data_IF_768305943616
#
_entry.id   IF_768305943616
#
_cell.length_a   1.000
_cell.length_b   1.000
_cell.length_c   1.000
_cell.angle_alpha   90.00
_cell.angle_beta   90.00
_cell.angle_gamma   90.00
#
_symmetry.space_group_name_H-M   'P 1'
#
loop_
_entity.id
_entity.type
_entity.pdbx_description
1 polymer ?
#
# COMPACT_ATOMS: atom_id res chain seq x y z
N UNK A 1 -18.96 8.82 -16.20
CA UNK A 1 -19.77 9.68 -15.49
C UNK A 1 -19.57 11.31 -15.81
N UNK A 2 -20.60 11.70 -15.69
CA UNK A 2 -20.47 13.01 -15.95
C UNK A 2 -19.57 13.80 -14.09
N UNK A 3 -20.77 13.65 -13.34
CA UNK A 3 -20.21 14.26 -12.29
C UNK A 3 -20.87 13.20 -10.99
N UNK A 4 -20.41 13.82 -9.53
CA UNK A 4 -20.99 12.68 -8.56
C UNK A 4 -20.83 13.56 -7.37
N UNK A 5 -21.64 13.24 -6.37
CA UNK A 5 -21.57 13.75 -5.13
C UNK A 5 -22.54 13.14 -4.36
N UNK A 6 -21.80 12.89 -2.67
CA UNK A 6 -21.99 12.09 -1.80
C UNK A 6 -22.37 10.75 -2.35
N UNK A 7 -23.17 10.09 -2.06
CA UNK A 7 -23.55 8.61 -2.24
C UNK A 7 -24.01 8.45 -3.93
N UNK A 8 -24.19 9.57 -4.60
CA UNK A 8 -24.83 9.69 -6.55
C UNK A 8 -23.55 9.64 -7.02
N UNK A 9 -23.78 9.28 -8.29
CA UNK A 9 -23.23 9.12 -9.86
C UNK A 9 -24.15 9.22 -10.41
N UNK A 10 -23.79 10.60 -11.68
CA UNK A 10 -24.53 11.02 -12.88
C UNK A 10 -23.92 10.59 -13.98
N UNK A 11 -24.74 10.01 -15.05
CA UNK A 11 -23.63 9.83 -16.43
C UNK A 11 -24.25 11.00 -17.29
N UNK A 12 -23.38 10.79 -18.48
CA UNK A 12 -23.35 12.01 -19.12
C UNK A 12 -25.46 11.91 -20.22
N UNK A 13 -25.70 11.33 -20.19
CA UNK A 13 -27.03 11.25 -20.43
C UNK A 13 -28.53 11.86 -19.35
N UNK A 14 -27.03 12.05 -18.16
CA UNK A 14 -28.67 12.10 -16.65
C UNK A 14 -28.97 11.21 -15.85
N UNK A 15 -28.82 9.79 -15.99
CA UNK A 15 -28.71 9.17 -15.13
C UNK A 15 -28.15 9.17 -13.92
N UNK A 16 -28.94 9.11 -12.71
CA UNK A 16 -28.62 8.90 -11.42
C UNK A 16 -28.44 7.29 -10.84
N UNK A 17 -27.37 6.86 -10.66
CA UNK A 17 -26.90 5.63 -9.58
C UNK A 17 -26.54 5.88 -8.56
N UNK A 18 -26.65 5.02 -7.49
CA UNK A 18 -26.18 4.47 -6.29
C UNK A 18 -24.76 4.03 -6.51
N UNK A 19 -23.38 4.86 -5.87
CA UNK A 19 -22.42 4.01 -6.02
C UNK A 19 -21.84 3.58 -4.83
N UNK A 20 -21.59 1.95 -5.45
CA UNK A 20 -21.45 1.13 -4.33
C UNK A 20 -20.02 0.81 -4.54
N UNK A 21 -19.24 1.63 -5.13
CA UNK A 21 -17.54 1.09 -5.65
C UNK A 21 -16.63 2.28 -4.96
N UNK A 22 -17.32 3.27 -4.39
CA UNK A 22 -16.67 4.61 -3.91
C UNK A 22 -15.48 4.83 -4.80
N UNK A 23 -15.32 4.46 -5.93
CA UNK A 23 -13.88 4.78 -6.73
C UNK A 23 -12.82 3.69 -6.93
N UNK A 24 -13.22 2.44 -6.30
CA UNK A 24 -12.18 1.46 -6.18
C UNK A 24 -11.89 1.27 -4.58
N UNK A 25 -12.57 2.27 -3.80
CA UNK A 25 -11.38 2.63 -2.37
C UNK A 25 -11.14 3.96 -1.95
N UNK A 26 -11.09 5.09 -2.30
CA UNK A 26 -10.10 5.87 -1.84
C UNK A 26 -11.76 7.43 -1.20
N UNK A 27 -12.64 7.11 -1.93
CA UNK A 27 -13.65 7.91 -1.19
C UNK A 27 -14.28 7.42 -0.43
N UNK A 28 -13.81 7.05 0.36
CA UNK A 28 -14.70 6.61 1.92
C UNK A 28 -15.26 7.47 2.46
N UNK A 29 -15.32 9.15 2.28
CA UNK A 29 -16.51 9.97 2.42
C UNK A 29 -17.44 10.50 1.71
N UNK A 30 -17.55 9.87 0.82
CA UNK A 30 -18.20 10.00 -0.57
C UNK A 30 -17.94 10.50 -1.23
N UNK A 31 -18.53 11.33 -2.88
CA UNK A 31 -17.72 12.30 -3.84
C UNK A 31 -18.17 13.29 -3.19
N UNK A 32 -16.98 14.28 -3.47
CA UNK A 32 -17.04 15.76 -3.33
C UNK A 32 -17.69 16.31 -1.82
N UNK A 33 -17.44 15.91 -1.39
CA UNK A 33 -17.76 16.54 0.21
C UNK A 33 -17.77 18.40 0.38
N UNK A 34 -18.29 18.98 0.51
CA UNK A 34 -18.18 20.39 0.94
C UNK A 34 -16.92 20.65 1.33
N UNK A 35 -15.91 19.99 2.45
CA UNK A 35 -14.98 20.82 3.05
C UNK A 35 -13.40 20.37 2.07
N UNK A 36 -13.80 19.59 1.00
CA UNK A 36 -12.75 19.23 0.18
C UNK A 36 -12.60 20.06 -1.04
N UNK A 37 -13.91 21.10 -1.08
CA UNK A 37 -13.23 21.88 -2.22
C UNK A 37 -13.11 23.38 -1.45
N UNK A 38 -13.14 23.35 -0.35
CA UNK A 38 -12.70 24.65 0.64
C UNK A 38 -11.26 25.17 0.71
N UNK A 39 -10.80 25.99 0.38
CA UNK A 39 -9.36 26.44 0.17
C UNK A 39 -8.18 25.46 -1.34
N UNK A 40 -9.64 24.88 -2.25
CA UNK A 40 -8.07 24.32 -3.19
C UNK A 40 -8.40 25.09 -4.58
N UNK A 41 -9.11 26.37 -4.30
CA UNK A 41 -9.08 27.28 -5.64
C UNK A 41 -7.46 27.89 -4.82
N UNK A 42 -7.78 28.30 -3.86
CA UNK A 42 -6.45 29.02 -3.14
C UNK A 42 -4.68 28.54 -3.75
N UNK A 43 -4.51 26.71 -2.71
CA UNK A 43 -3.70 25.70 -3.23
C UNK A 43 -3.03 25.82 -4.93
N UNK A 44 -4.62 25.65 -5.66
CA UNK A 44 -3.92 25.64 -7.21
C UNK A 44 -3.49 26.80 -7.74
N UNK A 45 -3.76 28.31 -7.30
CA UNK A 45 -2.90 29.59 -7.59
C UNK A 45 -1.24 29.53 -7.25
N UNK A 46 -1.23 28.79 -6.00
CA UNK A 46 0.25 28.42 -5.03
C UNK A 46 1.08 27.73 -6.49
N UNK A 47 0.41 27.27 -7.32
CA UNK A 47 0.83 26.04 -8.07
C UNK A 47 1.14 24.54 -7.70
N UNK A 48 1.09 23.92 -9.02
CA UNK A 48 0.84 22.47 -8.53
C UNK A 48 2.01 21.20 -8.80
N UNK A 49 3.56 21.57 -8.70
CA UNK A 49 4.47 20.93 -8.75
C UNK A 49 5.41 22.03 -8.39
N UNK A 50 6.25 21.72 -7.83
CA UNK A 50 7.55 22.76 -7.93
C UNK A 50 9.06 22.18 -7.84
N UNK A 51 8.91 20.92 -7.86
CA UNK A 51 10.67 20.02 -7.83
C UNK A 51 11.17 19.61 -6.47
N UNK A 52 10.84 20.58 -5.59
CA UNK A 52 11.32 20.49 -3.78
C UNK A 52 10.28 19.87 -3.21
N UNK A 53 10.68 19.54 -2.04
CA UNK A 53 9.60 18.98 -0.57
C UNK A 53 8.88 20.74 -0.30
N UNK A 54 7.40 20.20 -0.15
CA UNK A 54 6.79 21.20 0.96
C UNK A 54 6.12 21.08 1.95
N UNK A 55 6.01 22.02 2.79
CA UNK A 55 5.57 22.14 3.82
C UNK A 55 3.99 21.05 4.47
N UNK A 56 3.30 21.09 3.54
CA UNK A 56 2.31 20.25 3.19
C UNK A 56 2.28 18.92 2.72
N UNK A 57 3.48 18.55 2.32
CA UNK A 57 4.14 17.00 2.39
C UNK A 57 4.68 16.68 3.60
N UNK A 58 5.23 17.45 4.23
CA UNK A 58 6.01 16.85 5.59
C UNK A 58 4.61 17.04 6.60
N UNK A 59 3.74 17.56 6.68
CA UNK A 59 2.72 17.66 7.57
C UNK A 59 1.62 16.44 7.25
N UNK A 60 1.49 16.17 6.05
CA UNK A 60 0.78 14.71 5.52
C UNK A 60 1.78 13.51 6.13
N UNK A 61 2.91 13.42 6.06
CA UNK A 61 3.81 12.91 5.97
C UNK A 61 3.96 12.42 7.81
N UNK A 62 3.90 13.21 8.40
CA UNK A 62 3.63 13.77 10.39
C UNK A 62 2.25 12.84 10.54
N UNK A 63 1.41 13.48 10.06
CA UNK A 63 -0.21 12.42 9.76
C UNK A 63 0.07 11.43 10.09
N UNK A 64 0.82 10.76 9.21
CA UNK A 64 0.78 9.21 8.54
C UNK A 64 1.71 8.63 10.21
N UNK A 65 2.84 8.92 9.94
CA UNK A 65 3.52 8.42 11.25
C UNK A 65 3.10 8.68 12.67
N UNK A 66 2.32 9.73 12.71
CA UNK A 66 1.65 9.63 14.06
C UNK A 66 1.04 8.72 14.29
N UNK A 67 -0.11 8.25 13.00
CA UNK A 67 -1.13 7.07 13.14
C UNK A 67 -0.93 6.05 13.14
N UNK A 68 0.43 5.59 12.70
CA UNK A 68 1.34 4.20 12.74
C UNK A 68 2.61 4.30 13.42
N UNK A 69 2.44 4.09 14.86
CA UNK A 69 3.57 3.95 15.84
C UNK A 69 4.58 2.80 15.08
N UNK A 70 4.68 1.87 14.59
CA UNK A 70 5.24 1.06 13.86
C UNK A 70 6.65 1.52 12.71
N UNK A 71 5.86 2.88 12.00
CA UNK A 71 6.83 3.40 11.06
C UNK A 71 7.44 4.69 11.60
N UNK A 72 8.73 5.48 11.61
CA UNK A 72 9.20 6.41 11.97
C UNK A 72 9.59 7.55 10.58
N UNK A 73 9.51 7.02 9.56
CA UNK A 73 9.33 7.79 8.26
C UNK A 73 8.40 7.40 7.21
N UNK A 74 8.10 8.04 6.20
CA UNK A 74 7.60 7.99 5.30
C UNK A 74 8.07 8.30 4.13
N UNK A 75 7.56 7.69 2.65
CA UNK A 75 7.82 8.60 1.32
C UNK A 75 6.87 8.48 0.92
N UNK A 76 6.44 9.50 0.09
CA UNK A 76 5.42 9.95 -0.87
C UNK A 76 5.69 9.19 -2.45
N UNK A 77 4.46 8.08 -3.53
CA UNK A 77 4.71 8.04 -4.24
C UNK A 77 3.10 8.82 -5.19
N UNK A 78 2.95 8.01 -6.22
CA UNK A 78 1.98 8.49 -7.01
C UNK A 78 0.54 7.67 -7.16
N UNK A 79 0.93 6.62 -6.66
CA UNK A 79 -0.03 4.95 -6.44
C UNK A 79 -0.12 4.19 -5.68
N UNK A 80 -0.46 3.26 -5.35
CA UNK A 80 -0.37 2.05 -4.36
C UNK A 80 0.64 0.94 -5.05
N UNK A 81 0.40 1.07 -6.09
CA UNK A 81 1.59 -0.31 -7.14
C UNK A 81 3.24 0.54 -7.06
N UNK A 82 3.61 1.84 -7.07
CA UNK A 82 4.60 2.49 -6.96
C UNK A 82 4.97 2.28 -5.03
N UNK A 83 4.10 2.46 -4.89
CA UNK A 83 4.42 2.50 -2.43
C UNK A 83 4.95 0.60 -2.89
N UNK A 84 4.25 -0.43 -3.38
CA UNK A 84 4.32 -1.81 -2.95
C UNK A 84 5.84 -2.24 -3.72
N UNK A 85 5.66 -1.57 -5.00
CA UNK A 85 7.45 -1.70 -5.88
C UNK A 85 8.25 -0.89 -5.04
N UNK A 86 8.37 -0.15 -4.20
CA UNK A 86 9.45 0.87 -3.75
C UNK A 86 9.98 0.10 -2.65
N UNK A 87 8.65 -0.34 -1.91
CA UNK A 87 8.57 -1.45 -0.42
C UNK A 87 9.26 -2.71 -0.54
N UNK A 88 9.13 -3.46 -1.74
CA UNK A 88 9.86 -4.63 -1.81
C UNK A 88 10.89 -3.99 -2.27
N UNK A 89 11.45 -3.06 -3.36
CA UNK A 89 12.90 -3.11 -3.69
C UNK A 89 13.96 -2.34 -2.28
N UNK A 90 13.39 -1.18 -1.05
CA UNK A 90 13.43 -1.49 -0.26
C UNK A 90 13.90 -3.16 0.84
N UNK A 91 12.96 -3.65 0.90
CA UNK A 91 13.22 -4.70 1.42
C UNK A 91 14.60 -5.68 0.84
N UNK A 92 14.60 -6.31 -0.02
CA UNK A 92 15.45 -6.44 -1.27
C UNK A 92 16.77 -5.56 -0.74
N UNK A 93 16.96 -4.54 -0.62
CA UNK A 93 18.24 -3.58 -0.61
C UNK A 93 18.33 -3.78 0.68
N UNK A 94 17.34 -4.04 1.74
CA UNK A 94 17.65 -3.31 3.24
C UNK A 94 18.31 -5.33 4.06
N UNK A 95 17.55 -6.38 3.45
CA UNK A 95 18.10 -7.51 3.78
C UNK A 95 19.23 -8.35 2.88
N UNK A 96 19.95 -7.53 1.47
CA UNK A 96 20.23 -8.08 0.47
C UNK A 96 20.02 -9.62 0.21
N UNK A 97 18.54 -9.72 -0.21
CA UNK A 97 18.21 -11.26 -0.38
C UNK A 97 17.32 -11.04 -1.79
N UNK A 98 16.60 -11.80 -2.83
CA UNK A 98 15.95 -11.54 -3.83
C UNK A 98 14.51 -11.74 -3.85
N UNK A 99 13.98 -12.98 -3.12
CA UNK A 99 12.99 -13.97 -3.20
C UNK A 99 11.83 -12.40 -2.28
N UNK A 100 10.68 -12.78 -2.79
CA UNK A 100 9.23 -12.20 -1.79
C UNK A 100 8.29 -13.16 -1.93
N UNK A 101 7.60 -13.39 -0.99
CA UNK A 101 6.21 -13.96 -0.35
C UNK A 101 5.17 -13.32 -0.49
N UNK A 102 4.12 -13.43 -1.55
CA UNK A 102 2.97 -13.16 -1.45
C UNK A 102 1.84 -14.16 -0.99
N UNK A 103 0.66 -13.91 -1.04
CA UNK A 103 -0.53 -14.79 -0.64
C UNK A 103 -1.68 -14.64 -2.41
N UNK A 104 -2.05 -15.92 -2.76
CA UNK A 104 -3.33 -16.24 -3.67
C UNK A 104 -4.63 -15.07 -3.05
N UNK A 105 -5.28 -14.56 -4.49
CA UNK A 105 -6.12 -13.42 -4.43
C UNK A 105 -6.06 -12.07 -3.64
N UNK A 106 -4.44 -11.86 -3.54
CA UNK A 106 -3.84 -10.47 -2.85
C UNK A 106 -3.43 -9.61 -4.19
N UNK A 107 -4.09 -8.62 -4.11
CA UNK A 107 -3.68 -7.40 -4.94
C UNK A 107 -2.32 -6.50 -4.60
N UNK A 108 -1.26 -6.02 -5.09
CA UNK A 108 -0.43 -5.50 -4.83
C UNK A 108 0.18 -4.29 -6.06
N UNK A 109 -0.56 -4.09 -6.83
CA UNK A 109 -0.64 -3.56 -7.70
C UNK A 109 -0.01 -3.99 -8.97
N UNK A 110 0.48 -3.37 -10.10
CA UNK A 110 0.45 -4.06 -11.89
C UNK A 110 1.64 -4.21 -11.87
N UNK A 111 3.23 -3.86 -10.67
CA UNK A 111 4.40 -4.03 -11.36
C UNK A 111 4.44 -5.75 -11.77
N UNK A 112 5.19 -5.74 -12.52
CA UNK A 112 5.65 -7.26 -13.12
C UNK A 112 6.13 -8.52 -12.04
N UNK A 113 6.72 -8.00 -11.28
CA UNK A 113 7.11 -9.07 -10.07
C UNK A 113 5.95 -9.11 -9.43
N UNK A 114 4.78 -8.46 -9.44
CA UNK A 114 3.66 -8.66 -8.36
C UNK A 114 2.51 -9.32 -9.23
N UNK A 115 2.69 -9.69 -10.30
CA UNK A 115 2.12 -10.44 -11.80
C UNK A 115 1.93 -11.74 -11.64
N UNK A 116 1.71 -12.20 -10.58
CA UNK A 116 2.36 -13.77 -10.38
C UNK A 116 0.69 -14.63 -9.67
N UNK A 117 0.64 -15.51 -10.25
CA UNK A 117 -0.31 -16.59 -9.34
C UNK A 117 0.96 -18.12 -8.83
N UNK A 118 0.27 -18.60 -7.74
CA UNK A 118 0.89 -19.82 -7.89
C UNK A 118 0.68 -21.12 -9.13
N UNK A 119 2.29 -22.04 -9.39
CA UNK A 119 1.96 -22.90 -10.07
C UNK A 119 1.07 -24.11 -10.17
N UNK A 120 0.87 -24.47 -11.17
CA UNK A 120 0.37 -25.94 -10.68
C UNK A 120 1.19 -27.04 -10.13
N UNK A 121 0.84 -27.46 -8.54
CA UNK A 121 1.35 -28.95 -8.26
C UNK A 121 2.09 -28.32 -7.09
N UNK A 122 3.12 -28.93 -6.77
CA UNK A 122 4.29 -28.86 -5.90
C UNK A 122 5.11 -27.71 -5.82
N UNK A 123 4.93 -26.62 -6.66
CA UNK A 123 6.05 -25.82 -7.01
C UNK A 123 5.25 -24.60 -6.81
N UNK A 124 5.96 -23.97 -5.58
CA UNK A 124 6.04 -23.01 -4.87
C UNK A 124 6.60 -21.73 -5.48
N UNK A 125 6.98 -21.37 -7.02
CA UNK A 125 7.29 -20.82 -7.67
C UNK A 125 6.11 -20.14 -8.81
N UNK A 126 6.02 -19.03 -9.13
CA UNK A 126 4.74 -18.27 -9.51
C UNK A 126 5.07 -18.80 -11.33
N UNK A 127 3.92 -18.80 -11.73
CA UNK A 127 4.00 -18.22 -13.13
C UNK A 127 2.81 -16.72 -12.98
N UNK A 128 3.32 -16.62 -14.46
CA UNK A 128 2.66 -14.78 -15.00
C UNK A 128 1.56 -15.37 -14.84
N UNK A 129 0.41 -14.19 -14.83
CA UNK A 129 -0.76 -13.88 -14.79
C UNK A 129 -1.23 -12.67 -16.08
N UNK A 130 -0.28 -12.45 -16.64
CA UNK A 130 -0.70 -11.57 -17.70
C UNK A 130 0.33 -11.76 -18.87
N UNK A 131 -0.19 -11.82 -19.71
CA UNK A 131 0.75 -11.50 -21.23
C UNK A 131 1.75 -10.25 -21.16
N UNK A 132 2.95 -10.66 -21.45
CA UNK A 132 3.82 -9.14 -21.26
C UNK A 132 5.04 -9.46 -20.33
N UNK A 133 4.41 -9.93 -19.14
CA UNK A 133 5.62 -10.59 -18.06
C UNK A 133 6.44 -11.67 -18.04
N UNK A 134 7.64 -11.45 -18.68
CA UNK A 134 8.64 -12.72 -18.66
C UNK A 134 8.70 -13.25 -17.55
N UNK A 135 8.74 -14.69 -17.87
CA UNK A 135 8.69 -15.71 -16.57
C UNK A 135 9.85 -15.75 -15.80
N UNK A 136 11.06 -15.12 -16.21
CA UNK A 136 12.01 -14.57 -15.09
C UNK A 136 12.15 -13.35 -14.43
N UNK A 137 11.21 -12.43 -15.02
CA UNK A 137 10.90 -11.51 -13.79
C UNK A 137 10.02 -11.75 -12.61
N UNK A 138 9.42 -13.01 -12.83
CA UNK A 138 8.41 -13.81 -11.46
C UNK A 138 9.13 -14.61 -10.83
N UNK A 139 9.99 -14.89 -11.11
CA UNK A 139 11.14 -16.51 -10.80
C UNK A 139 11.50 -16.07 -9.19
N UNK A 140 11.29 -15.29 -8.55
CA UNK A 140 11.93 -14.56 -7.34
C UNK A 140 10.39 -14.01 -6.79
N UNK A 141 9.44 -14.43 -7.09
CA UNK A 141 8.11 -13.98 -6.02
C UNK A 141 7.67 -15.63 -5.65
N UNK A 142 7.76 -15.95 -4.88
CA UNK A 142 6.53 -17.06 -4.02
C UNK A 142 5.27 -16.79 -3.78
N UNK A 143 4.72 -17.82 -3.92
CA UNK A 143 3.15 -17.79 -3.58
C UNK A 143 2.62 -19.13 -2.84
N UNK A 144 1.65 -18.24 -1.36
CA UNK A 144 1.17 -19.52 -0.63
C UNK A 144 -0.07 -18.85 -0.43
N UNK A 145 -1.09 -20.07 0.00
CA UNK A 145 -2.52 -19.64 0.27
C UNK A 145 -2.49 -18.77 1.15
N UNK A 146 -3.30 -17.85 1.30
CA UNK A 146 -4.01 -16.94 2.15
C UNK A 146 -4.55 -18.01 3.92
N UNK A 147 -4.45 -17.29 4.51
CA UNK A 147 -4.98 -17.92 6.12
C UNK A 147 -4.52 -19.19 6.08
N UNK A 148 -2.93 -20.07 5.31
CA UNK A 148 -2.63 -21.09 5.81
C UNK A 148 -0.83 -21.13 5.89
N UNK A 149 -0.63 -21.28 7.51
CA UNK A 149 0.16 -21.39 7.77
C UNK A 149 1.34 -22.38 7.55
N UNK A 150 0.55 -23.62 7.26
CA UNK A 150 1.68 -24.97 7.36
C UNK A 150 2.20 -24.55 5.63
N UNK A 151 1.24 -24.20 4.80
CA UNK A 151 1.81 -23.36 3.35
C UNK A 151 3.74 -22.46 3.46
N UNK A 152 3.25 -21.52 4.17
CA UNK A 152 3.73 -20.71 4.69
C UNK A 152 5.35 -21.26 5.30
N UNK A 153 5.12 -21.45 6.31
CA UNK A 153 6.01 -21.96 6.88
C UNK A 153 6.89 -24.06 6.28
N UNK A 154 6.38 -24.41 5.26
CA UNK A 154 6.93 -25.42 4.42
C UNK A 154 7.70 -24.26 3.53
N UNK A 155 7.87 -23.09 2.69
CA UNK A 155 8.36 -22.29 2.13
C UNK A 155 9.63 -21.97 2.49
N UNK A 156 9.47 -21.67 4.29
CA UNK A 156 10.12 -20.53 4.92
C UNK A 156 11.16 -22.02 5.25
N UNK A 157 10.74 -22.92 5.27
CA UNK A 157 11.86 -24.13 5.45
C UNK A 157 12.90 -24.44 4.46
N UNK A 158 12.05 -24.57 2.77
CA UNK A 158 13.20 -24.67 2.21
C UNK A 158 13.72 -23.58 1.72
N UNK A 159 12.99 -21.93 1.96
CA UNK A 159 13.62 -20.65 0.61
C UNK A 159 14.19 -19.87 1.77
N UNK A 160 13.40 -19.70 3.25
CA UNK A 160 13.75 -18.85 4.37
C UNK A 160 14.62 -17.86 4.32
N UNK A 161 15.99 -18.34 3.84
CA UNK A 161 17.10 -17.23 3.84
C UNK A 161 17.27 -16.50 2.66
N UNK A 162 16.58 -16.79 1.58
CA UNK A 162 16.28 -16.03 0.54
C UNK A 162 15.40 -15.28 0.29
N UNK A 163 14.36 -15.03 1.28
CA UNK A 163 13.34 -14.45 1.38
C UNK A 163 13.24 -13.34 1.89
N UNK A 164 13.05 -11.81 1.48
CA UNK A 164 13.52 -10.60 1.69
C UNK A 164 12.26 -10.33 2.56
N UNK A 165 11.59 -10.43 1.92
CA UNK A 165 9.84 -9.76 2.28
C UNK A 165 8.70 -10.58 2.35
N UNK A 166 7.69 -10.43 2.71
CA UNK A 166 6.90 -10.95 2.96
C UNK A 166 5.78 -9.44 2.68
N UNK A 167 4.82 -10.02 1.86
CA UNK A 167 3.79 -8.83 1.02
C UNK A 167 2.38 -9.09 1.78
N UNK A 168 1.38 -8.71 2.52
CA UNK A 168 0.25 -9.09 2.62
C UNK A 168 -1.05 -8.24 2.64
N UNK A 169 -2.08 -8.21 2.68
CA UNK A 169 -2.94 -7.81 2.50
C UNK A 169 -3.66 -8.47 4.02
N UNK A 170 -3.81 -7.58 5.35
CA UNK A 170 -4.32 -7.72 6.46
C UNK A 170 -5.61 -8.07 6.15
N UNK A 171 -6.52 -7.49 5.51
CA UNK A 171 -7.72 -8.00 4.97
C UNK A 171 -7.38 -7.72 3.19
N UNK A 172 -7.59 -9.36 2.96
CA UNK A 172 -7.72 -8.68 1.28
C UNK A 172 -8.89 -8.29 0.63
N UNK A 173 -9.28 -7.34 0.37
CA UNK A 173 -10.17 -6.56 -0.67
C UNK A 173 -10.87 -7.08 -2.01
N UNK A 174 -9.43 -7.53 -3.21
CA UNK A 174 -9.93 -7.72 -4.07
C UNK A 174 -10.47 -9.28 -4.08
N UNK A 175 -10.29 -9.95 -2.98
CA UNK A 175 -11.03 -11.62 -3.00
C UNK A 175 -12.22 -11.74 -2.71
N UNK A 176 -13.11 -10.64 -2.34
CA UNK A 176 -14.34 -10.37 -1.31
C UNK A 176 -14.48 -9.82 0.13
N UNK A 177 -13.16 -9.12 0.29
CA UNK A 177 -13.20 -8.54 1.63
C UNK A 177 -13.00 -9.91 2.83
N UNK A 178 -12.06 -10.42 2.43
CA UNK A 178 -11.54 -12.20 2.97
C UNK A 178 -10.51 -11.53 4.39
N UNK A 179 -10.72 -11.21 5.49
CA UNK A 179 -9.80 -11.04 6.61
C UNK A 179 -8.83 -12.49 6.74
N UNK A 180 -7.38 -11.93 6.88
CA UNK A 180 -6.60 -12.54 7.62
C UNK A 180 -6.91 -13.14 8.99
N UNK A 181 -7.02 -14.15 9.48
CA UNK A 181 -7.01 -14.61 11.05
C UNK A 181 -6.15 -14.27 11.86
N UNK A 182 -6.18 -13.92 13.13
CA UNK A 182 -5.43 -13.38 13.98
C UNK A 182 -4.25 -14.61 14.16
N UNK A 183 -4.23 -15.74 14.30
CA UNK A 183 -3.31 -16.69 13.77
C UNK A 183 -2.56 -16.62 12.74
N UNK A 184 -2.97 -16.48 11.77
CA UNK A 184 -2.15 -16.02 10.49
C UNK A 184 -1.50 -15.12 10.29
N UNK A 185 -2.15 -13.88 10.91
CA UNK A 185 -1.22 -12.25 11.04
C UNK A 185 -0.17 -12.27 12.10
N UNK A 186 -0.19 -13.12 13.48
CA UNK A 186 0.65 -13.28 14.32
C UNK A 186 2.02 -14.25 13.77
N UNK A 187 1.14 -15.12 13.34
CA UNK A 187 2.34 -16.54 12.63
C UNK A 187 3.31 -15.94 12.10
N UNK A 188 2.82 -14.57 10.64
CA UNK A 188 3.52 -14.20 9.25
C UNK A 188 4.55 -13.10 10.31
N UNK A 189 4.14 -12.51 11.72
CA UNK A 189 4.75 -11.65 12.12
C UNK A 189 6.45 -12.49 12.68
N UNK A 190 5.76 -13.75 13.53
CA UNK A 190 6.69 -14.53 14.35
C UNK A 190 7.64 -15.29 13.03
N UNK A 191 7.39 -15.62 12.32
CA UNK A 191 8.44 -16.03 10.82
C UNK A 191 9.07 -14.97 10.38
N UNK A 192 8.49 -13.78 10.40
CA UNK A 192 9.19 -12.91 9.95
C UNK A 192 10.42 -12.63 10.63
N UNK A 193 10.08 -12.46 11.62
CA UNK A 193 10.79 -12.50 13.01
C UNK A 193 12.65 -13.65 13.11
N UNK A 194 11.93 -14.75 13.19
CA UNK A 194 12.84 -15.94 12.68
C UNK A 194 13.61 -15.94 11.95
N UNK A 195 13.34 -15.41 10.74
CA UNK A 195 14.22 -15.49 9.90
C UNK A 195 14.49 -14.20 9.33
N UNK A 196 14.42 -13.15 10.13
CA UNK A 196 14.96 -11.81 9.79
C UNK A 196 14.38 -11.46 8.30
N UNK A 197 13.16 -11.24 7.93
CA UNK A 197 12.59 -11.06 6.78
C UNK A 197 11.61 -9.69 6.71
N UNK A 198 11.61 -8.92 5.96
CA UNK A 198 10.81 -7.55 6.24
C UNK A 198 8.93 -8.58 5.97
N UNK A 199 8.51 -7.94 6.71
CA UNK A 199 7.40 -7.73 6.96
C UNK A 199 6.53 -7.10 6.77
N UNK A 200 5.89 -6.47 5.12
CA UNK A 200 5.04 -5.80 4.70
C UNK A 200 3.52 -5.97 4.96
N UNK A 201 2.94 -4.63 5.57
CA UNK A 201 1.44 -4.56 4.91
C UNK A 201 1.39 -3.82 4.18
N UNK A 202 0.61 -3.93 3.14
CA UNK A 202 -0.45 -3.50 2.45
C UNK A 202 -1.36 -2.55 2.41
N UNK A 203 -1.61 -1.72 2.90
CA UNK A 203 -3.09 -0.74 3.71
C UNK A 203 -3.29 0.09 2.47
N UNK A 204 -2.98 -0.31 0.96
CA UNK A 204 -3.25 0.37 0.23
C UNK A 204 -4.87 0.67 0.19
N UNK A 205 -5.79 -0.75 0.34
CA UNK A 205 -7.04 -0.73 0.74
C UNK A 205 -7.19 -0.42 1.75
N UNK A 206 -6.91 -1.25 3.01
CA UNK A 206 -7.06 -0.87 4.50
C UNK A 206 -6.69 0.14 5.50
N UNK A 207 -5.91 0.80 4.70
CA UNK A 207 -5.44 2.21 5.83
C UNK A 207 -6.25 3.24 5.86
N UNK A 208 -6.20 3.72 6.70
CA UNK A 208 -7.35 4.49 7.46
C UNK A 208 -8.88 4.34 7.51
N UNK A 209 -8.92 3.17 6.88
CA UNK A 209 -10.37 2.41 6.99
C UNK A 209 -10.94 1.27 8.13
N UNK A 210 -9.95 0.35 8.29
CA UNK A 210 -10.12 -0.55 9.57
C UNK A 210 -10.52 0.39 10.75
N UNK A 211 -9.16 1.39 10.91
CA UNK A 211 -9.75 2.00 11.71
C UNK A 211 -8.41 3.02 11.41
N UNK A 212 -8.41 4.23 12.33
CA UNK A 212 -7.56 5.67 12.32
C UNK A 212 -5.97 4.58 11.56
N UNK A 213 -5.49 3.72 12.76
CA UNK A 213 -4.22 2.94 13.07
C UNK A 213 -4.49 1.53 11.73
N UNK A 214 -5.31 1.47 11.31
CA UNK A 214 -5.83 0.35 10.63
C UNK A 214 -5.69 -0.77 11.12
N UNK A 215 -4.56 -1.53 10.25
CA UNK A 215 -4.40 -3.14 10.82
C UNK A 215 -3.89 -3.63 11.90
N UNK A 216 -2.78 -2.44 12.20
CA UNK A 216 -2.07 -2.09 13.69
C UNK A 216 -2.93 -2.55 14.89
N UNK A 217 -4.25 -1.73 14.50
CA UNK A 217 -5.50 -1.18 15.88
C UNK A 217 -6.18 -2.47 15.61
N UNK A 218 -6.16 -3.22 14.53
CA UNK A 218 -7.10 -4.11 14.26
C UNK A 218 -6.69 -5.45 15.04
N UNK A 219 -5.59 -5.89 14.22
CA UNK A 219 -4.64 -7.21 14.66
C UNK A 219 -3.36 -7.76 15.80
N UNK A 220 -3.30 -6.05 16.37
CA UNK A 220 -2.68 -5.56 17.60
C UNK A 220 -0.74 -6.57 17.20
N UNK A 221 -0.71 -6.06 15.92
CA UNK A 221 0.37 -6.75 14.87
C UNK A 221 1.09 -5.97 14.35
N UNK A 222 2.52 -5.70 14.44
CA UNK A 222 3.64 -4.43 14.00
C UNK A 222 4.15 -5.06 12.75
N UNK A 223 3.73 -4.65 11.86
CA UNK A 223 4.89 -4.83 10.54
C UNK A 223 5.92 -4.07 10.58
N UNK A 224 7.19 -4.43 9.82
CA UNK A 224 8.52 -3.75 9.33
C UNK A 224 8.10 -2.30 8.82
N UNK A 225 7.72 -2.79 7.62
CA UNK A 225 7.00 -1.64 6.42
C UNK A 225 5.45 -1.56 6.14
N UNK A 226 5.52 -0.50 5.92
CA UNK A 226 3.68 -0.43 5.08
C UNK A 226 3.30 0.21 3.90
N UNK A 227 2.19 -0.09 3.40
CA UNK A 227 2.30 0.71 1.94
C UNK A 227 1.00 1.57 2.01
N UNK A 228 0.52 2.39 1.48
CA UNK A 228 -0.57 3.34 1.78
C UNK A 228 -1.06 3.88 0.33
N UNK A 229 -2.05 4.11 0.51
CA UNK A 229 -2.74 4.63 -1.17
C UNK A 229 -4.06 4.93 -0.92
N UNK A 230 -4.87 4.98 -1.99
CA UNK A 230 -6.31 5.26 -2.07
C UNK A 230 -6.58 6.04 -0.95
N UNK A 231 -7.28 5.84 0.43
CA UNK A 231 -7.72 6.96 1.11
C UNK A 231 -6.81 7.99 1.75
N UNK A 232 -5.72 7.74 1.66
CA UNK A 232 -4.26 8.92 1.80
C UNK A 232 -4.76 10.18 0.94
N UNK A 233 -5.08 10.20 -0.86
CA UNK A 233 -5.19 10.42 -1.42
C UNK A 233 -6.62 11.73 -1.89
N UNK A 234 -7.42 10.75 -1.14
CA UNK A 234 -8.78 11.17 -1.42
C UNK A 234 -9.86 11.40 -3.06
N UNK A 235 -9.39 10.41 -3.31
CA UNK A 235 -8.87 10.71 -5.30
C UNK A 235 -8.18 11.08 -5.96
N UNK A 236 -7.01 11.73 -5.38
CA UNK A 236 -6.26 12.38 -6.45
C UNK A 236 -5.12 10.91 -6.07
N UNK A 237 -4.01 11.19 -7.12
CA UNK A 237 -3.20 10.11 -7.54
C UNK A 237 -2.15 10.13 -6.25
N UNK A 238 -2.30 9.48 -5.68
CA UNK A 238 -0.91 9.54 -4.13
C UNK A 238 -0.81 7.68 -3.70
N UNK A 239 0.50 7.84 -3.16
CA UNK A 239 0.82 6.56 -2.52
C UNK A 239 1.85 6.94 -1.80
N UNK A 240 1.93 6.73 -0.41
CA UNK A 240 3.11 6.32 -0.06
C UNK A 240 3.51 5.13 0.48
N UNK A 241 5.19 4.88 1.13
CA UNK A 241 5.85 3.37 1.83
C UNK A 241 6.36 3.94 3.12
N UNK A 242 6.48 3.59 4.01
CA UNK A 242 7.15 3.92 5.52
C UNK A 242 7.95 2.67 6.36
N UNK A 243 8.88 2.51 6.89
CA UNK A 243 9.20 1.82 7.83
C UNK A 243 9.66 2.69 8.74
N UNK A 244 10.20 1.83 9.76
CA UNK A 244 11.95 2.39 10.63
C UNK A 244 13.15 2.90 9.76
N UNK A 245 13.23 3.78 10.59
CA UNK A 245 14.44 4.55 10.64
C UNK A 245 15.38 4.13 9.81
N UNK A 246 15.58 2.44 10.23
CA UNK A 246 17.09 1.71 10.25
C UNK A 246 16.69 1.71 8.47
N UNK A 247 15.45 0.99 7.90
CA UNK A 247 14.96 -0.43 7.04
C UNK A 247 15.13 1.73 5.63
N UNK A 248 14.38 2.73 6.82
CA UNK A 248 13.92 4.07 5.69
C UNK A 248 15.63 3.99 5.07
N UNK A 249 16.21 4.19 6.28
CA UNK A 249 17.77 4.98 5.60
C UNK A 249 18.49 4.20 4.49
N UNK A 250 17.94 3.07 3.79
CA UNK A 250 18.77 2.39 2.85
C UNK A 250 18.43 3.30 1.37
N UNK A 251 16.72 4.12 1.91
CA UNK A 251 16.49 4.57 0.48
C UNK A 251 17.23 6.03 0.30
N UNK A 252 17.63 6.44 -1.28
CA UNK A 252 17.93 7.84 -1.39
C UNK A 252 17.30 8.80 -1.21
N UNK A 253 18.41 9.88 -1.32
CA UNK A 253 19.80 10.14 -1.00
C UNK A 253 20.61 9.74 0.40
N UNK A 254 19.79 9.15 1.25
CA UNK A 254 20.73 8.65 2.77
C UNK A 254 21.01 7.29 2.17
N UNK A 255 20.35 6.44 1.73
CA UNK A 255 20.91 5.09 1.00
C UNK A 255 21.63 4.74 -0.71
N UNK A 256 21.52 3.72 -0.84
CA UNK A 256 21.88 3.22 -2.14
C UNK A 256 20.52 2.80 -3.13
N UNK A 257 19.52 2.59 -2.24
CA UNK A 257 18.16 2.21 -2.72
C UNK A 257 17.76 3.31 -3.63
N UNK A 258 17.24 3.22 -4.93
CA UNK A 258 16.71 4.30 -5.99
C UNK A 258 15.26 4.46 -5.78
N UNK A 259 14.74 5.72 -5.82
CA UNK A 259 13.37 6.07 -5.67
C UNK A 259 13.27 7.46 -6.34
N UNK A 260 12.57 7.79 -7.10
CA UNK A 260 12.41 9.10 -7.48
C UNK A 260 10.64 9.03 -8.27
N UNK A 261 10.05 10.36 -8.17
CA UNK A 261 8.70 10.43 -8.86
C UNK A 261 8.40 12.17 -9.16
N UNK A 262 8.71 12.63 -9.87
CA UNK A 262 8.38 14.24 -10.30
C UNK A 262 7.32 14.71 -9.52
N UNK A 263 5.93 13.68 -9.80
CA UNK A 263 5.12 14.45 -9.04
C UNK A 263 4.36 13.78 -7.50
N UNK A 264 5.53 13.20 -7.00
CA UNK A 264 5.33 12.59 -5.45
C UNK A 264 5.37 13.71 -4.46
N UNK A 265 4.30 13.54 -4.03
CA UNK A 265 4.18 14.56 -2.58
C UNK A 265 3.52 15.93 -3.28
N UNK A 266 2.90 16.17 -4.30
CA UNK A 266 2.32 17.33 -5.01
C UNK A 266 1.44 18.15 -4.65
N UNK A 267 1.54 19.47 -4.09
CA UNK A 267 0.84 20.43 -3.26
C UNK A 267 -1.09 20.12 -2.93
N UNK A 268 -1.54 19.91 -4.53
CA UNK A 268 -2.80 19.42 -4.80
C UNK A 268 -3.20 18.29 -3.65
N UNK A 269 -2.87 17.21 -3.90
CA UNK A 269 -2.61 16.27 -3.86
C UNK A 269 -2.80 15.91 -2.39
N UNK A 270 -1.73 16.17 -1.75
CA UNK A 270 -1.17 16.57 -0.28
C UNK A 270 -2.13 17.50 0.76
N UNK A 271 -2.74 18.23 0.16
CA UNK A 271 -3.99 19.11 0.33
C UNK A 271 -5.15 18.80 0.92
N UNK A 272 -5.69 17.45 -0.55
CA UNK A 272 -7.03 16.99 -0.35
C UNK A 272 -6.73 15.36 0.71
N UNK A 273 -5.34 15.40 0.40
CA UNK A 273 -5.30 13.60 1.71
C UNK A 273 -4.76 14.18 2.87
N UNK A 274 -4.43 15.76 3.28
CA UNK A 274 -4.17 15.98 4.83
C UNK A 274 -5.76 16.42 5.34
N UNK A 275 -6.79 17.00 4.47
CA UNK A 275 -8.08 17.02 5.18
C UNK A 275 -8.83 15.68 5.36
N UNK A 276 -8.73 15.33 4.29
CA UNK A 276 -9.18 13.69 4.38
C UNK A 276 -8.87 12.95 5.90
N UNK A 277 -7.58 13.16 5.45
CA UNK A 277 -6.79 12.54 7.10
C UNK A 277 -7.50 13.15 8.14
N UNK A 278 -7.18 14.26 8.14
CA UNK A 278 -7.91 15.33 9.55
C UNK A 278 -9.19 14.86 9.44
N UNK A 279 -10.51 14.68 8.35
CA UNK A 279 -11.44 14.60 9.04
C UNK A 279 -11.72 13.17 9.76
N UNK A 280 -11.09 12.24 9.27
CA UNK A 280 -11.20 11.44 9.62
C UNK A 280 -10.36 10.70 11.21
N UNK A 281 -9.45 11.79 11.44
CA UNK A 281 -9.06 11.57 13.04
C UNK A 281 -9.98 12.33 13.72
N UNK A 282 -11.22 13.02 13.54
CA UNK A 282 -11.74 14.06 14.35
C UNK A 282 -12.91 13.35 14.45
N UNK A 283 -13.08 12.12 13.77
CA UNK A 283 -14.81 12.13 13.79
C UNK A 283 -14.45 10.36 14.07
#
# INVERSE_FOLDING_TARGET
>A
ADKAHGDRLIDVDGNEYIDYICSWGPLMLGHSPDFMSEGLEEMAKRGTSYGVATEIEIEVAKIIVDAYPAIDQVRMVNSGTEATMSALRVARGYTNRNKILKFEGCYHGHSDGLLVQSGSGTLTFGVPTSPGVPADVVKNTLVCRYNDMDDVRRVFEEQGDDIAAVIVETVSGNMGVVPGTQEFIQGLRDICNEYKTVLIFDEVITGFRLAYNSSIGYFGVEPDMVCFGKIIGAGMPVGAYGARKEIMSCVSPVGPVYQAGTLSGNPLAMFLGKKNLETLRDH
#
